data_IF_059810226857
#
_entry.id   IF_059810226857
#
_cell.length_a   1.000
_cell.length_b   1.000
_cell.length_c   1.000
_cell.angle_alpha   90.00
_cell.angle_beta   90.00
_cell.angle_gamma   90.00
#
_symmetry.space_group_name_H-M   'P 1'
#
loop_
_entity.id
_entity.type
_entity.pdbx_description
1 polymer ?
#
# COMPACT_ATOMS: atom_id res chain seq x y z
N UNK A 1 -3.89 16.17 15.00
CA UNK A 1 -3.66 16.19 13.67
C UNK A 1 -4.65 16.75 12.86
N UNK A 2 -4.59 17.46 11.99
CA UNK A 2 -5.39 18.11 11.24
C UNK A 2 -5.47 17.71 9.89
N UNK A 3 -6.63 16.76 9.98
CA UNK A 3 -6.81 15.85 8.45
C UNK A 3 -6.39 16.82 7.57
N UNK A 4 -5.99 16.61 6.64
CA UNK A 4 -5.84 17.31 5.12
C UNK A 4 -7.05 17.46 4.56
N UNK A 5 -8.08 17.96 4.75
CA UNK A 5 -9.02 18.56 4.02
C UNK A 5 -9.09 19.08 2.66
N UNK A 6 -8.15 18.57 1.63
CA UNK A 6 -7.84 19.26 0.58
C UNK A 6 -8.21 18.05 -0.27
N UNK A 7 -9.08 17.98 -1.50
CA UNK A 7 -9.72 16.96 -2.16
C UNK A 7 -8.41 16.10 -2.83
N UNK A 8 -9.06 15.01 -2.92
CA UNK A 8 -7.87 13.91 -3.68
C UNK A 8 -7.71 14.22 -4.87
N UNK A 9 -6.80 14.88 -5.70
CA UNK A 9 -6.77 14.91 -7.13
C UNK A 9 -6.01 13.71 -7.91
N UNK A 10 -4.95 13.56 -6.85
CA UNK A 10 -4.07 12.22 -7.72
C UNK A 10 -3.52 11.34 -6.67
N UNK A 11 -3.32 9.75 -7.16
CA UNK A 11 -2.79 9.31 -6.30
C UNK A 11 -1.79 9.41 -5.29
N UNK A 12 -0.53 10.57 -5.54
CA UNK A 12 -0.19 11.28 -4.73
C UNK A 12 -0.44 11.78 -3.39
N UNK A 13 -1.94 12.25 -3.80
CA UNK A 13 -2.73 13.16 -2.53
C UNK A 13 -3.00 12.21 -1.29
N UNK A 14 -2.91 10.54 -1.78
CA UNK A 14 -2.99 9.71 -0.83
C UNK A 14 -2.09 9.65 0.20
N UNK A 15 -2.18 9.54 1.70
CA UNK A 15 -0.88 9.16 2.67
C UNK A 15 -0.26 8.10 2.47
N UNK A 16 -1.38 6.82 2.22
CA UNK A 16 -0.44 5.63 2.29
C UNK A 16 0.59 5.49 0.98
N UNK A 17 0.10 6.11 -0.16
CA UNK A 17 1.10 6.40 -1.21
C UNK A 17 2.19 6.60 -1.13
N UNK A 18 2.25 8.01 -0.32
CA UNK A 18 3.73 8.66 0.30
C UNK A 18 4.27 7.65 0.99
N UNK A 19 3.67 7.32 2.29
CA UNK A 19 4.01 6.76 3.20
C UNK A 19 5.01 5.39 2.73
N UNK A 20 4.12 4.68 2.28
CA UNK A 20 4.62 3.37 1.58
C UNK A 20 6.12 3.93 0.54
N UNK A 21 5.40 4.32 -0.49
CA UNK A 21 6.77 4.96 -1.44
C UNK A 21 8.31 5.45 -0.45
N UNK A 22 7.95 6.17 0.43
CA UNK A 22 9.56 6.74 1.30
C UNK A 22 10.00 5.39 2.03
N UNK A 23 8.97 4.53 2.63
CA UNK A 23 9.34 3.67 3.25
C UNK A 23 10.39 2.59 2.30
N UNK A 24 9.44 1.87 1.34
CA UNK A 24 10.22 1.02 0.48
C UNK A 24 12.21 2.05 0.06
N UNK A 25 11.81 3.20 -0.34
CA UNK A 25 13.42 3.82 -0.28
C UNK A 25 13.98 3.58 0.95
N UNK A 26 13.53 3.55 2.28
CA UNK A 26 14.49 3.68 3.42
C UNK A 26 14.69 1.96 3.13
N UNK A 27 13.79 1.00 3.05
CA UNK A 27 14.57 -0.44 3.09
C UNK A 27 15.57 -0.94 1.76
N UNK A 28 15.27 -0.34 0.68
CA UNK A 28 16.84 -0.28 -0.27
C UNK A 28 17.79 0.06 0.46
N UNK A 29 17.94 1.39 0.85
CA UNK A 29 18.82 2.48 1.31
C UNK A 29 19.53 1.92 2.49
N UNK A 30 19.17 1.36 3.46
CA UNK A 30 19.05 1.38 4.70
C UNK A 30 19.65 -0.05 5.55
N UNK A 31 18.30 -1.11 4.97
CA UNK A 31 18.11 -2.51 5.45
C UNK A 31 18.61 -3.48 4.55
N UNK A 32 18.56 -3.44 3.23
CA UNK A 32 18.79 -4.33 2.78
C UNK A 32 20.45 -4.42 2.39
N UNK A 33 21.37 -3.44 2.10
CA UNK A 33 22.46 -3.64 2.58
C UNK A 33 23.27 -4.42 3.67
N UNK A 34 22.64 -4.24 4.68
CA UNK A 34 23.09 -4.81 6.20
C UNK A 34 22.82 -6.59 6.03
N UNK A 35 21.99 -6.58 4.14
CA UNK A 35 21.91 -8.38 4.69
C UNK A 35 23.13 -8.89 4.63
N UNK A 36 23.35 -10.22 4.59
CA UNK A 36 24.65 -10.67 4.17
C UNK A 36 24.27 -11.70 2.59
N UNK A 37 25.48 -11.52 2.11
CA UNK A 37 25.26 -11.90 0.59
C UNK A 37 24.78 -12.69 0.05
N UNK A 38 24.42 -13.95 0.90
CA UNK A 38 23.59 -15.11 0.92
C UNK A 38 22.67 -15.04 0.49
N UNK A 39 21.48 -13.66 1.18
CA UNK A 39 19.65 -13.20 0.89
C UNK A 39 20.39 -12.74 -0.31
N UNK A 40 21.03 -12.21 -1.13
CA UNK A 40 21.20 -11.23 -2.32
C UNK A 40 19.36 -11.65 -3.42
N UNK A 41 19.35 -12.84 -3.18
CA UNK A 41 18.22 -13.76 -4.64
C UNK A 41 17.42 -14.59 -3.56
N UNK A 42 17.17 -13.94 -2.21
CA UNK A 42 16.44 -14.46 -1.70
C UNK A 42 15.30 -13.58 -0.45
N UNK A 43 15.83 -13.34 0.81
CA UNK A 43 15.49 -12.26 1.46
C UNK A 43 15.39 -11.11 1.08
N UNK A 44 16.40 -10.52 0.63
CA UNK A 44 16.76 -9.77 -0.01
C UNK A 44 16.39 -8.88 -1.44
N UNK A 45 15.91 -10.04 -2.33
CA UNK A 45 15.19 -10.14 -3.61
C UNK A 45 13.90 -9.83 -3.43
N UNK A 46 12.86 -10.43 -2.26
CA UNK A 46 11.93 -10.09 -2.02
C UNK A 46 11.27 -9.33 -1.41
N UNK A 47 11.80 -8.28 -0.18
CA UNK A 47 11.78 -7.19 0.23
C UNK A 47 12.03 -6.09 -0.84
N UNK A 48 13.14 -6.48 -1.69
CA UNK A 48 12.91 -5.61 -2.62
C UNK A 48 11.74 -5.46 -3.70
N UNK A 49 11.38 -6.16 -4.36
CA UNK A 49 9.93 -6.79 -4.96
C UNK A 49 8.79 -6.37 -4.08
N UNK A 50 8.56 -6.52 -2.95
CA UNK A 50 7.14 -5.88 -2.41
C UNK A 50 7.02 -5.19 -1.69
N UNK A 51 8.30 -4.37 -1.01
CA UNK A 51 8.21 -2.81 -1.00
C UNK A 51 7.63 -1.85 -1.80
N UNK A 52 8.34 -1.94 -3.18
CA UNK A 52 8.21 -1.35 -4.32
C UNK A 52 7.08 -1.27 -5.31
N UNK A 53 6.14 -2.69 -4.79
CA UNK A 53 4.81 -2.69 -5.31
C UNK A 53 3.65 -2.31 -4.87
N UNK A 54 3.95 -2.08 -3.84
CA UNK A 54 2.80 -1.42 -2.85
C UNK A 54 2.46 0.23 -3.63
N UNK A 55 3.27 1.26 -3.95
CA UNK A 55 2.99 2.81 -4.00
C UNK A 55 2.58 2.11 -5.68
N UNK A 56 3.11 1.12 -6.63
CA UNK A 56 2.46 1.23 -7.95
C UNK A 56 1.33 0.42 -8.43
N UNK A 57 0.96 -0.84 -7.03
CA UNK A 57 -0.17 -1.04 -6.90
C UNK A 57 -1.99 0.28 -6.26
N UNK A 58 -1.30 0.83 -6.06
CA UNK A 58 -1.73 2.32 -5.05
C UNK A 58 -2.38 3.14 -6.63
N UNK A 59 -1.15 3.72 -7.18
CA UNK A 59 -1.12 3.99 -8.36
C UNK A 59 -2.16 3.80 -9.61
N UNK A 60 -1.71 2.21 -9.91
CA UNK A 60 -2.55 1.63 -10.73
C UNK A 60 -4.03 1.82 -10.55
N UNK A 61 -4.07 1.20 -9.31
CA UNK A 61 -5.58 1.10 -8.70
C UNK A 61 -6.05 2.33 -9.00
N UNK A 62 -5.57 3.32 -8.11
CA UNK A 62 -5.74 4.53 -8.53
C UNK A 62 -6.58 4.90 -10.21
N UNK A 63 -5.28 4.76 -10.90
CA UNK A 63 -5.98 5.19 -12.29
C UNK A 63 -6.92 4.16 -12.60
N UNK A 64 -7.64 2.84 -12.32
CA UNK A 64 -8.52 2.53 -12.65
C UNK A 64 -9.75 2.44 -11.46
N UNK A 65 -9.67 3.25 -10.70
CA UNK A 65 -11.22 3.70 -10.03
C UNK A 65 -12.66 3.67 -10.11
N UNK A 66 -12.38 3.68 -11.72
CA UNK A 66 -13.62 4.32 -12.37
C UNK A 66 -14.34 2.86 -12.61
N UNK A 67 -13.66 1.61 -12.39
CA UNK A 67 -13.76 0.50 -13.44
C UNK A 67 -14.44 -0.11 -11.82
N UNK A 68 -15.63 -1.06 -12.05
CA UNK A 68 -16.42 -1.84 -10.84
C UNK A 68 -15.17 -2.52 -10.25
N UNK A 69 -14.93 -2.23 -8.83
CA UNK A 69 -13.92 -3.41 -8.13
C UNK A 69 -12.77 -3.12 -8.22
N UNK A 70 -12.26 -2.13 -9.47
CA UNK A 70 -10.83 -1.39 -9.94
C UNK A 70 -10.06 -1.01 -8.73
N UNK A 71 -10.42 -0.10 -8.25
CA UNK A 71 -9.22 0.19 -6.93
C UNK A 71 -9.48 -0.96 -5.86
N UNK A 72 -10.60 -1.32 -5.20
CA UNK A 72 -10.36 -2.36 -4.26
C UNK A 72 -9.10 -3.50 -4.57
N UNK A 73 -9.61 -4.12 -5.61
CA UNK A 73 -8.72 -5.30 -6.09
C UNK A 73 -6.97 -4.77 -6.23
N UNK A 74 -6.65 -3.68 -6.63
CA UNK A 74 -5.59 -3.18 -6.29
C UNK A 74 -4.90 -3.10 -4.91
N UNK A 75 -6.07 -2.40 -4.13
CA UNK A 75 -5.76 -2.07 -2.59
C UNK A 75 -5.67 -3.31 -2.04
N UNK A 76 -6.46 -4.73 -2.24
CA UNK A 76 -6.45 -6.01 -1.82
C UNK A 76 -4.64 -6.19 -1.89
N UNK A 77 -4.58 -6.42 -3.42
CA UNK A 77 -2.81 -6.66 -3.42
C UNK A 77 -2.19 -5.76 -3.19
N UNK A 78 -2.23 -5.04 -2.95
CA UNK A 78 -0.79 -3.47 -2.09
C UNK A 78 -1.32 -4.44 -0.68
N UNK A 79 -2.30 -4.36 0.13
CA UNK A 79 -2.31 -5.07 1.80
C UNK A 79 -1.22 -6.26 1.60
N UNK A 80 -1.79 -7.44 0.52
CA UNK A 80 -0.90 -8.58 0.70
C UNK A 80 0.48 -8.07 0.44
N UNK A 81 1.02 -7.49 -0.04
CA UNK A 81 2.21 -6.97 -0.38
C UNK A 81 2.95 -6.43 0.80
N UNK A 82 2.25 -5.11 1.73
CA UNK A 82 2.58 -4.89 2.55
C UNK A 82 2.99 -5.93 3.68
N UNK A 83 1.69 -6.76 3.83
CA UNK A 83 2.18 -7.89 5.30
C UNK A 83 3.50 -8.52 4.61
N UNK A 84 3.55 -9.27 3.44
CA UNK A 84 5.00 -9.98 3.00
C UNK A 84 6.21 -8.60 3.17
N UNK A 85 5.92 -7.41 3.63
CA UNK A 85 7.08 -6.29 3.18
C UNK A 85 7.08 -7.00 5.05
N UNK A 86 6.63 -6.85 5.83
CA UNK A 86 6.10 -6.53 7.06
C UNK A 86 6.81 -7.80 7.93
N UNK A 87 6.67 -9.41 7.31
CA UNK A 87 7.46 -9.90 7.86
C UNK A 87 8.67 -10.69 7.12
N UNK A 88 9.10 -9.55 6.19
CA UNK A 88 10.29 -9.61 5.69
C UNK A 88 11.37 -8.77 6.36
N UNK A 89 10.28 -7.75 6.69
CA UNK A 89 11.66 -7.15 8.06
C UNK A 89 11.63 -7.48 9.06
N UNK A 90 10.50 -8.22 9.97
CA UNK A 90 10.58 -9.39 10.90
C UNK A 90 11.69 -10.32 10.80
N UNK A 91 11.71 -11.10 9.41
CA UNK A 91 12.61 -11.79 9.60
C UNK A 91 14.21 -11.37 9.32
N UNK A 92 14.70 -9.81 9.13
CA UNK A 92 15.47 -9.17 8.98
C UNK A 92 15.94 -9.02 10.23
N UNK A 93 15.22 -8.63 11.03
CA UNK A 93 15.60 -8.50 12.65
C UNK A 93 15.61 -9.09 13.12
N UNK A 94 15.31 -10.41 13.06
CA UNK A 94 15.06 -11.88 14.26
C UNK A 94 16.27 -12.85 13.78
N UNK A 95 16.30 -12.67 12.45
CA UNK A 95 17.19 -13.42 11.93
C UNK A 95 18.39 -13.10 11.99
N UNK A 96 18.82 -11.57 11.41
CA UNK A 96 20.24 -11.15 11.31
C UNK A 96 20.27 -9.80 12.38
N UNK A 97 19.62 -9.47 13.12
CA UNK A 97 19.82 -8.45 14.42
C UNK A 97 19.56 -7.47 14.01
N UNK A 98 19.15 -7.08 12.81
CA UNK A 98 19.35 -5.71 12.17
C UNK A 98 18.05 -4.99 12.88
N UNK A 99 18.60 -3.69 13.22
CA UNK A 99 17.18 -2.85 13.65
C UNK A 99 16.41 -2.13 12.75
N UNK A 100 15.09 -2.64 12.53
CA UNK A 100 14.29 -2.20 11.89
C UNK A 100 12.89 -2.15 12.32
N UNK A 101 12.54 -1.86 13.34
CA UNK A 101 11.23 -1.48 14.16
C UNK A 101 10.65 -0.80 13.64
N UNK A 102 11.09 0.41 13.52
CA UNK A 102 10.39 1.23 12.82
C UNK A 102 9.47 1.23 11.39
N UNK A 103 10.15 0.78 11.05
CA UNK A 103 9.88 0.12 8.97
C UNK A 103 8.74 -0.82 9.66
N UNK A 104 9.63 -1.98 10.92
CA UNK A 104 7.83 -2.69 11.27
C UNK A 104 6.91 -2.23 11.00
N UNK A 105 6.52 -0.92 12.18
CA UNK A 105 5.40 -0.42 12.44
C UNK A 105 4.81 0.82 11.02
N UNK A 106 5.68 1.03 10.59
CA UNK A 106 5.44 1.69 9.18
C UNK A 106 4.42 0.68 8.50
N UNK A 107 5.00 -0.25 8.27
CA UNK A 107 3.94 -1.33 7.10
C UNK A 107 2.98 -2.08 7.70
N UNK A 108 2.82 -1.73 9.15
CA UNK A 108 1.74 -2.40 9.94
C UNK A 108 0.62 -1.27 9.47
N UNK A 109 0.97 0.30 9.74
CA UNK A 109 0.06 1.39 9.64
C UNK A 109 -0.53 1.25 8.25
N UNK A 110 0.51 0.91 7.54
CA UNK A 110 0.09 0.65 5.75
C UNK A 110 -0.94 0.17 5.81
N UNK A 111 -0.66 -1.25 5.77
CA UNK A 111 -1.76 -2.06 6.01
C UNK A 111 -3.20 -1.70 6.73
N UNK A 112 -3.33 -1.48 7.73
CA UNK A 112 -4.36 -0.80 8.04
C UNK A 112 -5.28 0.43 7.10
N UNK A 113 -4.08 1.38 6.68
CA UNK A 113 -4.54 2.44 5.84
C UNK A 113 -5.48 1.73 4.64
N UNK A 114 -4.37 1.00 4.08
CA UNK A 114 -4.89 0.29 2.55
C UNK A 114 -6.17 -0.43 3.03
N UNK A 115 -6.51 -0.98 4.03
CA UNK A 115 -7.79 -1.49 4.59
C UNK A 115 -8.66 -0.47 4.47
N UNK A 116 -8.59 0.64 5.51
CA UNK A 116 -9.71 1.72 5.72
C UNK A 116 -9.74 2.52 4.30
N UNK A 117 -8.82 2.75 3.51
CA UNK A 117 -9.33 3.63 2.37
C UNK A 117 -9.91 3.05 1.02
N UNK A 118 -9.79 0.87 1.16
CA UNK A 118 -10.91 0.31 0.62
C UNK A 118 -12.30 0.50 1.05
N UNK A 119 -12.74 0.20 2.24
CA UNK A 119 -13.49 0.11 2.73
C UNK A 119 -14.21 1.91 2.39
N UNK A 120 -13.61 3.12 2.73
CA UNK A 120 -13.53 4.02 2.56
C UNK A 120 -14.43 4.39 1.04
N UNK A 121 -13.74 3.76 0.10
CA UNK A 121 -13.76 3.82 -1.09
C UNK A 121 -15.32 2.89 -1.69
N UNK A 122 -15.57 1.84 -0.53
CA UNK A 122 -16.30 1.18 -0.95
C UNK A 122 -17.35 1.59 -0.82
N UNK A 123 -17.76 2.55 0.69
CA UNK A 123 -18.81 2.81 1.37
C UNK A 123 -19.20 4.10 0.24
N UNK A 124 -18.39 5.14 0.00
CA UNK A 124 -18.55 6.27 -0.58
C UNK A 124 -18.66 5.29 -2.04
N UNK A 125 -18.53 4.57 -3.41
CA UNK A 125 -19.59 3.97 -4.10
C UNK A 125 -20.63 3.93 -4.12
N UNK A 126 -20.96 2.77 -2.91
CA UNK A 126 -22.65 2.60 -2.34
C UNK A 126 -23.35 3.79 -2.43
N UNK A 127 -22.75 4.46 -1.44
CA UNK A 127 -23.54 6.01 -1.24
C UNK A 127 -23.69 6.91 -2.57
N UNK A 128 -22.86 6.81 -3.55
CA UNK A 128 -23.19 7.68 -4.27
C UNK A 128 -24.24 6.84 -5.57
N UNK A 129 -24.11 5.44 -5.58
CA UNK A 129 -24.79 4.76 -6.22
C UNK A 129 -26.88 4.99 -5.66
N UNK A 130 -26.57 4.62 -4.27
CA UNK A 130 -27.87 4.55 -3.56
C UNK A 130 -28.65 6.34 -3.77
N UNK A 131 -27.38 7.64 -4.24
CA UNK A 131 -27.93 8.96 -4.08
C UNK A 131 -28.53 9.13 -5.81
N UNK A 132 -27.88 8.14 -6.25
CA UNK A 132 -28.25 8.52 -8.05
C UNK A 132 -28.92 7.70 -8.23
N UNK A 133 -30.54 8.29 -8.61
CA UNK A 133 -31.61 7.61 -8.84
C UNK A 133 -31.16 6.70 -10.16
N UNK A 134 -30.27 7.10 -11.04
CA UNK A 134 -29.82 6.57 -12.18
C UNK A 134 -28.67 5.68 -12.12
N UNK A 135 -29.75 4.41 -11.96
CA UNK A 135 -28.55 2.93 -12.12
C UNK A 135 -27.72 2.58 -13.34
N UNK A 136 -28.45 3.48 -14.46
CA UNK A 136 -27.98 3.28 -15.99
C UNK A 136 -26.79 4.15 -15.78
N UNK A 137 -26.35 5.15 -15.34
CA UNK A 137 -24.96 5.52 -14.97
C UNK A 137 -23.55 4.81 -14.66
N UNK A 138 -24.41 3.64 -13.61
CA UNK A 138 -23.76 3.34 -12.76
C UNK A 138 -23.34 2.11 -13.33
N UNK A 139 -24.04 1.48 -14.16
CA UNK A 139 -23.90 0.52 -15.23
C UNK A 139 -22.92 0.18 -16.43
N UNK A 140 -22.14 1.65 -16.54
CA UNK A 140 -21.58 1.57 -17.81
C UNK A 140 -19.98 2.18 -16.71
N UNK A 141 -19.58 1.48 -15.76
CA UNK A 141 -18.57 2.19 -14.96
C UNK A 141 -17.69 0.73 -14.93
#
# INVERSE_FOLDING_TARGET
>A
MEQNKNPIKSYGDLDVYRNSYFAAIKVIREILPKLPQNERYDLADQLRRSCKAIPRLIAEGYAKRHQKLGFQKYLDDAMAEANETHVGLCQCRDIYGINCDELIETYNISGKQLYRLSEAWTNFKFKHIEKQEDWVKVKKW
#
